data_IF_304213812348
#
_entry.id   IF_304213812348
#
_cell.length_a   1.000
_cell.length_b   1.000
_cell.length_c   1.000
_cell.angle_alpha   90.00
_cell.angle_beta   90.00
_cell.angle_gamma   90.00
#
_symmetry.space_group_name_H-M   'P 1'
#
loop_
_entity.id
_entity.type
_entity.pdbx_description
1 polymer ?
#
# COMPACT_ATOMS: atom_id res chain seq x y z
N UNK A 1 -42.64 7.91 10.84
CA UNK A 1 -42.51 7.01 9.50
C UNK A 1 -42.94 7.96 8.02
N UNK A 2 -44.36 7.88 7.65
CA UNK A 2 -45.40 8.59 7.31
C UNK A 2 -44.78 10.03 6.77
N UNK A 3 -44.67 10.92 7.21
CA UNK A 3 -44.49 12.36 7.39
C UNK A 3 -43.27 12.24 6.78
N UNK A 4 -42.22 11.63 7.30
CA UNK A 4 -40.33 11.50 6.65
C UNK A 4 -40.31 10.86 5.49
N UNK A 5 -41.39 10.47 5.29
CA UNK A 5 -41.30 9.41 3.95
C UNK A 5 -42.06 10.64 2.65
N UNK A 6 -43.41 11.79 3.22
CA UNK A 6 -43.63 12.16 2.41
C UNK A 6 -42.53 13.48 1.95
N UNK A 7 -41.96 13.61 3.29
CA UNK A 7 -40.70 14.46 2.93
C UNK A 7 -39.50 14.38 1.62
N UNK A 8 -39.25 12.82 2.36
CA UNK A 8 -37.92 12.36 1.51
C UNK A 8 -38.55 12.02 -0.47
N UNK A 9 -39.83 12.05 -0.76
CA UNK A 9 -40.37 11.52 -1.82
C UNK A 9 -40.55 12.99 -2.93
N UNK A 10 -40.35 14.19 -2.44
CA UNK A 10 -39.68 14.76 -2.78
C UNK A 10 -38.65 15.42 -3.71
N UNK A 11 -37.37 14.63 -3.59
CA UNK A 11 -36.35 14.49 -4.07
C UNK A 11 -35.56 13.17 -4.70
N UNK A 12 -34.64 13.09 -5.38
CA UNK A 12 -35.04 12.18 -6.48
C UNK A 12 -34.28 10.81 -5.72
N UNK A 13 -32.96 11.55 -4.72
CA UNK A 13 -31.59 10.79 -4.72
C UNK A 13 -31.21 11.38 -2.93
N UNK A 14 -31.19 10.73 -2.02
CA UNK A 14 -31.01 10.82 -0.16
C UNK A 14 -30.04 9.37 0.22
N UNK A 15 -29.12 10.01 0.17
CA UNK A 15 -27.98 9.44 1.52
C UNK A 15 -28.49 9.34 2.56
N UNK A 16 -28.75 7.65 3.02
CA UNK A 16 -29.78 8.08 4.63
C UNK A 16 -28.60 6.93 5.30
N UNK A 17 -28.81 6.39 6.64
CA UNK A 17 -28.60 5.43 7.42
C UNK A 17 -29.99 5.01 7.97
N UNK A 18 -29.66 3.67 7.78
CA UNK A 18 -30.96 2.66 8.97
C UNK A 18 -29.99 2.52 10.00
N UNK A 19 -30.08 3.63 11.20
CA UNK A 19 -29.36 2.54 12.34
C UNK A 19 -30.76 2.14 13.34
N UNK A 20 -30.51 0.80 13.71
CA UNK A 20 -31.40 0.12 14.59
C UNK A 20 -30.60 0.42 16.44
N UNK A 21 -31.46 1.36 16.90
CA UNK A 21 -31.06 1.09 18.26
C UNK A 21 -31.79 0.50 18.56
N UNK A 22 -31.13 0.40 20.51
CA UNK A 22 -31.67 -0.97 21.23
C UNK A 22 -33.07 -1.24 21.70
N UNK A 23 -34.06 -0.19 20.92
CA UNK A 23 -35.45 -0.15 20.93
C UNK A 23 -36.05 -0.71 19.50
N UNK A 24 -35.49 -1.16 18.84
CA UNK A 24 -35.55 -1.66 17.70
C UNK A 24 -36.55 -0.07 16.87
N UNK A 25 -35.81 1.09 17.03
CA UNK A 25 -35.96 1.72 16.53
C UNK A 25 -35.34 2.38 15.46
N UNK A 26 -35.70 1.78 14.23
CA UNK A 26 -34.77 2.92 13.04
C UNK A 26 -34.26 4.58 12.90
N UNK A 27 -33.07 4.78 13.23
CA UNK A 27 -32.99 6.25 13.04
C UNK A 27 -32.85 6.78 11.72
N UNK A 28 -33.31 7.65 10.62
CA UNK A 28 -32.38 7.92 9.08
C UNK A 28 -31.48 9.10 9.14
N UNK A 29 -30.67 9.07 9.53
CA UNK A 29 -29.62 9.99 9.44
C UNK A 29 -29.56 10.26 8.28
N UNK A 30 -30.11 11.53 7.54
CA UNK A 30 -29.96 12.24 6.11
C UNK A 30 -28.51 13.17 6.09
N UNK A 31 -27.64 13.23 5.25
CA UNK A 31 -26.77 13.43 5.26
C UNK A 31 -26.35 14.63 4.02
N UNK A 32 -27.23 14.06 2.68
CA UNK A 32 -27.12 14.92 1.57
C UNK A 32 -28.51 14.93 0.45
N UNK A 33 -28.73 16.12 -0.10
CA UNK A 33 -29.52 15.61 -1.17
C UNK A 33 -28.83 15.71 -2.43
N UNK A 34 -29.18 15.28 -3.65
CA UNK A 34 -29.09 15.57 -4.77
C UNK A 34 -29.65 15.73 -5.38
N UNK A 35 -29.61 16.49 -6.89
CA UNK A 35 -29.95 16.55 -7.67
C UNK A 35 -29.88 15.03 -8.99
N UNK A 36 -30.88 14.85 -10.20
CA UNK A 36 -30.29 14.13 -11.18
C UNK A 36 -29.11 14.17 -11.69
N UNK A 37 -28.55 14.92 -12.05
CA UNK A 37 -27.54 15.50 -12.74
C UNK A 37 -25.97 15.24 -11.55
N UNK A 38 -26.40 16.05 -10.59
CA UNK A 38 -25.17 16.05 -9.47
C UNK A 38 -24.63 14.53 -9.06
N UNK A 39 -25.95 13.95 -9.07
CA UNK A 39 -25.43 12.25 -8.92
C UNK A 39 -25.10 11.63 -10.19
N UNK A 40 -25.56 11.57 -11.09
CA UNK A 40 -24.73 11.30 -12.23
C UNK A 40 -23.51 12.13 -12.83
N UNK A 41 -23.40 12.71 -12.17
CA UNK A 41 -21.56 13.29 -12.15
C UNK A 41 -20.57 12.75 -11.28
N UNK A 42 -21.48 12.53 -10.34
CA UNK A 42 -21.06 11.68 -8.69
C UNK A 42 -20.30 9.99 -9.40
N UNK A 43 -21.17 9.67 -9.72
CA UNK A 43 -20.89 8.15 -10.28
C UNK A 43 -19.98 8.06 -10.77
N UNK A 44 -20.35 8.97 -12.36
CA UNK A 44 -19.31 8.99 -13.02
C UNK A 44 -17.66 9.11 -12.45
N UNK A 45 -17.51 10.04 -11.55
CA UNK A 45 -16.11 10.79 -11.07
C UNK A 45 -15.58 9.49 -10.11
N UNK A 46 -16.83 9.12 -8.91
CA UNK A 46 -16.45 8.01 -8.29
C UNK A 46 -15.94 6.59 -9.35
N UNK A 47 -16.47 6.14 -10.57
CA UNK A 47 -16.18 5.33 -11.24
C UNK A 47 -15.07 5.02 -11.44
N UNK A 48 -14.72 6.02 -12.03
CA UNK A 48 -13.06 6.46 -12.97
C UNK A 48 -12.15 6.83 -11.44
N UNK A 49 -12.27 7.08 -10.39
CA UNK A 49 -10.99 7.07 -9.80
C UNK A 49 -11.24 5.60 -9.15
N UNK A 50 -12.34 5.02 -8.98
CA UNK A 50 -12.33 3.47 -8.34
C UNK A 50 -11.54 2.81 -9.01
N UNK A 51 -11.45 2.81 -10.27
CA UNK A 51 -10.84 2.17 -11.48
C UNK A 51 -9.20 2.83 -11.39
N UNK A 52 -8.82 3.66 -10.85
CA UNK A 52 -7.63 4.14 -11.02
C UNK A 52 -6.94 4.12 -9.54
N UNK A 53 -7.75 4.02 -8.65
CA UNK A 53 -7.38 3.19 -7.18
C UNK A 53 -6.76 1.58 -7.26
N UNK A 54 -7.92 1.12 -7.59
CA UNK A 54 -7.68 -0.40 -8.05
C UNK A 54 -6.30 -0.85 -8.88
N UNK A 55 -5.96 0.22 -9.92
CA UNK A 55 -5.09 -0.27 -10.71
C UNK A 55 -3.76 0.45 -10.33
N UNK A 56 -3.68 1.30 -9.27
CA UNK A 56 -2.95 1.79 -8.12
C UNK A 56 -2.13 0.48 -7.26
N UNK A 57 -3.59 -0.24 -6.57
CA UNK A 57 -3.36 -1.10 -5.62
C UNK A 57 -2.73 -2.30 -6.24
N UNK A 58 -3.11 -2.52 -7.84
CA UNK A 58 -2.72 -3.70 -8.25
C UNK A 58 -0.90 -3.72 -8.77
N UNK A 59 -0.28 -2.50 -8.71
CA UNK A 59 0.98 -1.91 -9.06
C UNK A 59 1.58 -2.04 -7.70
N UNK A 60 0.97 -1.70 -6.27
CA UNK A 60 1.23 -1.62 -4.99
C UNK A 60 1.52 -3.38 -4.72
N UNK A 61 0.27 -4.02 -4.64
CA UNK A 61 0.31 -5.51 -4.25
C UNK A 61 1.37 -6.20 -5.02
N UNK A 62 1.53 -6.06 -6.49
CA UNK A 62 2.59 -6.74 -6.94
C UNK A 62 3.88 -6.53 -6.08
N UNK A 63 4.67 -5.37 -5.81
CA UNK A 63 6.01 -5.22 -5.10
C UNK A 63 5.37 -6.00 -3.71
N UNK A 64 4.53 -6.16 -3.01
CA UNK A 64 4.21 -6.41 -1.56
C UNK A 64 4.33 -8.27 -2.47
N UNK A 65 4.27 -8.55 -2.76
CA UNK A 65 3.66 -10.16 -3.35
C UNK A 65 5.55 -10.47 -3.23
N UNK A 66 5.95 -9.67 -3.93
CA UNK A 66 7.73 -9.61 -4.44
C UNK A 66 8.07 -10.03 -2.98
N UNK A 67 8.07 -8.81 -2.41
CA UNK A 67 8.76 -8.87 -0.89
C UNK A 67 8.63 -9.74 0.07
N UNK A 68 7.41 -9.94 -0.32
CA UNK A 68 6.74 -11.58 0.63
C UNK A 68 7.37 -13.36 0.53
N UNK A 69 7.42 -12.90 -1.24
CA UNK A 69 8.14 -13.84 -1.64
C UNK A 69 9.97 -13.90 -1.12
N UNK A 70 10.58 -12.90 -1.32
CA UNK A 70 11.65 -12.46 -0.43
C UNK A 70 12.12 -12.98 1.05
N UNK A 71 10.80 -12.84 1.99
CA UNK A 71 11.28 -13.12 3.02
C UNK A 71 10.38 -14.32 3.28
N UNK A 72 9.73 -14.88 2.74
CA UNK A 72 9.50 -16.44 2.57
C UNK A 72 10.78 -17.12 2.00
N UNK A 73 11.76 -17.11 1.11
CA UNK A 73 12.84 -17.68 0.82
C UNK A 73 13.33 -17.55 1.79
N UNK A 74 13.99 -16.58 2.60
CA UNK A 74 14.79 -16.15 3.27
C UNK A 74 14.26 -17.15 4.77
N UNK A 75 13.05 -17.00 5.06
CA UNK A 75 12.70 -17.98 5.95
C UNK A 75 12.92 -19.59 6.11
N UNK A 76 12.68 -19.97 4.83
CA UNK A 76 13.04 -21.37 4.09
C UNK A 76 14.11 -21.85 4.39
N UNK A 77 15.15 -20.39 4.38
CA UNK A 77 16.33 -20.93 4.22
C UNK A 77 16.97 -20.91 5.88
N UNK A 78 16.43 -20.09 6.91
CA UNK A 78 16.86 -20.10 8.12
C UNK A 78 16.15 -21.23 8.87
N UNK A 79 15.42 -22.18 8.37
CA UNK A 79 14.73 -23.37 8.90
C UNK A 79 15.35 -24.34 8.49
N UNK A 80 16.13 -24.51 7.28
CA UNK A 80 17.13 -25.27 6.73
C UNK A 80 18.53 -25.18 7.33
N UNK A 81 18.78 -24.35 7.96
CA UNK A 81 20.18 -24.06 8.85
C UNK A 81 19.81 -24.73 10.11
N UNK A 82 18.37 -24.26 11.22
CA UNK A 82 17.96 -25.06 11.90
C UNK A 82 18.45 -26.24 11.79
N UNK A 83 17.42 -27.08 10.68
CA UNK A 83 17.54 -28.68 10.33
C UNK A 83 18.95 -29.31 10.37
N UNK A 84 19.30 -28.47 10.65
CA UNK A 84 21.74 -28.83 10.53
C UNK A 84 21.89 -28.89 8.54
N UNK A 85 21.20 -28.54 7.72
CA UNK A 85 21.04 -29.14 6.22
C UNK A 85 22.71 -28.81 5.77
N UNK A 86 23.65 -27.80 6.43
CA UNK A 86 24.44 -27.15 5.75
C UNK A 86 24.14 -26.22 5.22
N UNK A 87 25.43 -25.15 4.62
CA UNK A 87 24.59 -23.77 4.28
C UNK A 87 25.30 -23.64 2.22
N UNK A 88 24.29 -23.95 1.69
CA UNK A 88 25.15 -23.87 0.01
C UNK A 88 25.43 -22.17 0.00
N UNK A 89 26.25 -21.48 0.41
CA UNK A 89 26.08 -19.98 0.35
C UNK A 89 25.79 -19.76 -1.46
N UNK A 90 26.63 -20.02 -2.34
CA UNK A 90 26.62 -19.92 -3.69
C UNK A 90 24.67 -20.17 -4.35
N UNK A 91 24.75 -20.87 -3.80
CA UNK A 91 22.78 -21.81 -4.31
C UNK A 91 21.86 -20.09 -3.79
N UNK A 92 22.41 -20.53 -2.54
CA UNK A 92 21.08 -19.79 -1.49
C UNK A 92 21.44 -18.56 -2.30
N UNK A 93 22.21 -17.48 -2.03
CA UNK A 93 22.91 -16.64 -2.57
C UNK A 93 22.12 -16.29 -4.20
N UNK A 94 22.18 -17.31 -5.53
CA UNK A 94 21.50 -17.11 -6.53
C UNK A 94 20.24 -16.98 -6.70
N UNK A 95 19.65 -17.74 -5.70
CA UNK A 95 17.91 -17.86 -4.98
C UNK A 95 17.61 -16.39 -4.84
N UNK A 96 18.28 -16.26 -3.93
CA UNK A 96 17.79 -15.23 -2.92
C UNK A 96 18.22 -13.53 -3.65
N UNK A 97 18.98 -13.48 -4.61
CA UNK A 97 19.11 -12.26 -5.78
C UNK A 97 18.36 -12.61 -6.58
N UNK A 98 17.65 -13.56 -6.73
CA UNK A 98 16.57 -13.81 -8.22
C UNK A 98 15.08 -12.96 -7.54
N UNK A 99 15.23 -13.62 -5.98
CA UNK A 99 13.70 -12.88 -5.47
C UNK A 99 13.93 -11.39 -5.14
N UNK A 100 14.96 -11.42 -4.90
CA UNK A 100 15.62 -9.62 -4.71
C UNK A 100 15.55 -8.78 -5.76
N UNK A 101 16.21 -9.09 -6.80
CA UNK A 101 15.98 -8.13 -8.52
C UNK A 101 14.72 -8.39 -8.80
N UNK A 102 13.36 -9.46 -8.73
CA UNK A 102 12.39 -9.38 -8.83
C UNK A 102 11.57 -8.28 -8.10
N UNK A 103 12.13 -8.15 -7.06
CA UNK A 103 11.67 -7.27 -5.88
C UNK A 103 11.54 -5.45 -6.22
N UNK A 104 13.27 -5.45 -6.46
CA UNK A 104 14.29 -4.53 -6.81
C UNK A 104 13.18 -3.84 -8.07
N UNK A 105 12.90 -4.80 -9.39
CA UNK A 105 12.14 -4.27 -10.33
C UNK A 105 10.57 -4.13 -10.15
N UNK A 106 9.72 -4.48 -9.47
CA UNK A 106 8.69 -4.06 -9.14
C UNK A 106 8.61 -3.05 -8.62
N UNK A 107 9.89 -2.55 -7.96
CA UNK A 107 9.65 -1.39 -7.23
C UNK A 107 9.66 0.27 -8.33
N UNK A 108 10.65 -0.55 -8.89
CA UNK A 108 10.80 0.55 -9.87
C UNK A 108 9.64 0.75 -11.12
N UNK A 109 9.29 -0.54 -11.37
CA UNK A 109 7.80 -0.44 -12.07
C UNK A 109 6.84 0.76 -11.59
N UNK A 110 6.59 0.73 -10.06
CA UNK A 110 5.46 1.39 -9.42
C UNK A 110 5.41 2.65 -9.70
N UNK A 111 6.98 2.90 -9.15
CA UNK A 111 7.68 4.60 -9.59
C UNK A 111 7.50 4.98 -11.25
N UNK A 112 7.53 4.19 -11.70
CA UNK A 112 7.73 4.36 -13.11
C UNK A 112 6.13 4.96 -13.99
N UNK A 113 5.30 3.44 -13.39
CA UNK A 113 4.20 3.32 -14.16
C UNK A 113 3.21 4.57 -13.38
N UNK A 114 2.66 4.50 -12.20
CA UNK A 114 2.31 5.57 -11.51
C UNK A 114 2.21 6.82 -11.91
N UNK A 115 3.11 7.38 -12.20
CA UNK A 115 2.66 8.71 -12.22
C UNK A 115 2.48 9.03 -14.09
N UNK A 116 3.40 8.09 -14.74
CA UNK A 116 2.58 8.38 -16.26
C UNK A 116 1.16 7.88 -15.99
N UNK A 117 0.29 6.95 -15.38
CA UNK A 117 -0.97 7.10 -15.47
C UNK A 117 -2.09 7.76 -14.69
N UNK A 118 -0.96 9.11 -14.06
CA UNK A 118 -1.52 10.51 -14.00
C UNK A 118 -1.72 11.20 -15.12
N UNK A 119 -3.44 11.69 -15.46
CA UNK A 119 -3.50 12.63 -16.29
C UNK A 119 -2.62 13.76 -16.37
N UNK A 120 -1.66 14.33 -17.00
CA UNK A 120 -1.54 15.73 -16.83
C UNK A 120 -2.36 17.19 -16.24
N UNK A 121 -4.03 16.47 -16.79
CA UNK A 121 -5.08 17.30 -16.48
C UNK A 121 -4.83 17.46 -15.30
N UNK A 122 -4.53 16.65 -13.88
CA UNK A 122 -4.30 16.08 -12.81
C UNK A 122 -3.25 16.61 -11.94
N UNK A 123 -2.63 17.31 -12.14
CA UNK A 123 -1.42 18.02 -11.48
C UNK A 123 -1.50 18.09 -10.14
N UNK A 124 -2.38 18.60 -9.39
CA UNK A 124 -2.52 18.36 -8.07
C UNK A 124 -1.98 16.98 -7.36
N UNK A 125 -2.28 15.71 -8.33
CA UNK A 125 -2.15 14.35 -7.86
C UNK A 125 -0.94 14.18 -8.06
N UNK A 126 -0.09 14.62 -9.42
CA UNK A 126 1.45 14.42 -9.58
C UNK A 126 2.14 15.31 -9.14
N UNK A 127 1.57 16.71 -8.08
CA UNK A 127 2.47 17.09 -7.62
C UNK A 127 2.69 16.43 -5.72
N UNK A 128 1.40 15.89 -5.49
CA UNK A 128 1.77 15.36 -4.16
C UNK A 128 2.41 13.72 -4.27
N UNK A 129 2.23 13.06 -5.37
CA UNK A 129 3.10 12.06 -5.82
C UNK A 129 4.43 12.29 -5.54
N UNK A 130 4.66 13.43 -6.36
CA UNK A 130 6.28 13.78 -6.64
C UNK A 130 6.73 14.54 -5.35
N UNK A 131 5.83 15.18 -4.69
CA UNK A 131 6.31 15.46 -3.28
C UNK A 131 6.85 14.62 -2.41
N UNK A 132 5.65 13.57 -1.96
CA UNK A 132 5.70 12.12 -1.63
C UNK A 132 7.34 11.92 -1.90
N UNK A 133 7.14 11.31 -3.23
CA UNK A 133 8.98 10.71 -3.54
C UNK A 133 10.23 11.52 -3.24
N UNK A 134 10.01 12.78 -3.51
CA UNK A 134 11.27 13.23 -2.95
C UNK A 134 11.36 13.42 -1.40
N UNK A 135 10.10 13.28 -0.41
CA UNK A 135 10.27 13.59 1.02
C UNK A 135 10.79 12.09 1.20
N UNK A 136 10.14 10.89 0.86
CA UNK A 136 11.13 9.55 0.80
C UNK A 136 12.66 9.51 0.51
N UNK A 137 12.95 9.92 -0.54
CA UNK A 137 14.60 10.36 -1.44
C UNK A 137 15.36 10.99 -0.25
N UNK A 138 14.65 12.00 0.51
CA UNK A 138 16.01 12.88 0.78
C UNK A 138 15.56 12.08 2.39
N UNK A 139 14.90 11.50 3.00
CA UNK A 139 14.68 11.06 4.76
C UNK A 139 14.90 9.39 4.80
N UNK A 140 15.18 8.68 3.33
CA UNK A 140 15.16 6.89 3.86
C UNK A 140 16.34 7.00 3.02
N UNK A 141 17.47 6.09 3.16
CA UNK A 141 18.57 5.61 3.02
C UNK A 141 17.93 4.65 1.98
N UNK A 142 16.92 3.88 2.89
CA UNK A 142 16.90 2.10 2.06
C UNK A 142 15.83 2.30 0.73
N UNK A 143 15.22 3.66 0.86
CA UNK A 143 14.36 3.79 -0.55
C UNK A 143 15.35 4.56 -1.61
N UNK A 144 16.00 5.62 -1.34
CA UNK A 144 17.74 5.36 -1.87
C UNK A 144 18.49 4.84 -2.88
N UNK A 145 18.48 3.92 -2.27
CA UNK A 145 19.47 3.02 -2.24
C UNK A 145 18.48 1.37 -2.99
N UNK A 146 17.28 1.28 -3.30
CA UNK A 146 15.97 0.95 -3.88
C UNK A 146 16.17 1.31 -5.18
N UNK A 147 16.20 3.19 -5.48
CA UNK A 147 16.14 3.87 -6.49
C UNK A 147 16.99 3.48 -7.37
N UNK A 148 18.56 3.71 -6.68
CA UNK A 148 19.84 3.19 -7.21
C UNK A 148 19.63 1.86 -8.11
N UNK A 149 19.41 0.85 -6.83
CA UNK A 149 19.49 -0.53 -7.50
C UNK A 149 18.52 -0.99 -8.39
N UNK A 150 17.59 -0.23 -8.46
CA UNK A 150 16.76 -0.35 -10.26
C UNK A 150 17.77 -0.11 -11.71
N UNK A 151 18.55 0.32 -11.61
CA UNK A 151 18.82 -0.11 -12.69
C UNK A 151 20.81 -0.32 -12.58
N UNK A 152 21.04 -0.56 -11.55
CA UNK A 152 21.66 -1.61 -11.37
C UNK A 152 21.93 -3.32 -11.68
N UNK A 153 20.39 -4.01 -10.63
CA UNK A 153 20.37 -5.22 -11.26
C UNK A 153 19.86 -5.52 -12.76
N UNK A 154 19.39 -4.39 -13.66
CA UNK A 154 19.58 -5.30 -14.84
C UNK A 154 20.89 -4.50 -15.94
N UNK A 155 22.03 -4.32 -15.00
CA UNK A 155 23.24 -4.72 -16.42
C UNK A 155 24.42 -5.03 -15.10
N UNK A 156 24.30 -5.41 -13.89
CA UNK A 156 25.40 -5.66 -12.98
C UNK A 156 25.24 -7.00 -12.35
N UNK A 157 26.62 -7.47 -11.33
CA UNK A 157 26.23 -8.31 -10.18
C UNK A 157 25.55 -8.47 -9.58
N UNK A 158 24.83 -9.62 -9.09
CA UNK A 158 23.22 -9.31 -8.29
C UNK A 158 24.04 -8.71 -6.57
N UNK A 159 22.92 -7.98 -6.47
CA UNK A 159 23.23 -7.18 -5.09
C UNK A 159 23.25 -7.66 -4.01
N UNK A 160 22.83 -8.57 -3.40
CA UNK A 160 23.28 -9.10 -2.10
C UNK A 160 24.43 -10.03 -2.45
N UNK A 161 25.72 -9.73 -1.75
CA UNK A 161 26.64 -9.80 -1.83
C UNK A 161 27.32 -10.72 -0.48
N UNK A 162 26.66 -10.95 0.29
CA UNK A 162 26.75 -12.11 1.04
C UNK A 162 26.18 -12.80 1.80
N UNK A 163 26.17 -13.70 2.27
CA UNK A 163 25.45 -14.78 3.42
C UNK A 163 26.64 -14.56 4.66
N UNK A 164 25.83 -14.79 5.90
CA UNK A 164 26.46 -15.01 7.17
C UNK A 164 25.76 -15.86 7.67
N UNK A 165 26.23 -17.10 7.59
CA UNK A 165 24.94 -18.20 9.04
C UNK A 165 26.10 -18.93 9.69
N UNK A 166 25.21 -19.09 10.96
CA UNK A 166 25.95 -20.22 11.74
C UNK A 166 24.66 -20.97 12.93
N UNK A 167 25.44 -21.91 13.39
CA UNK A 167 24.26 -22.44 14.06
C UNK A 167 25.06 -23.42 15.23
N UNK A 168 24.32 -23.06 16.75
CA UNK A 168 24.82 -23.50 17.72
C UNK A 168 24.12 -24.31 18.65
N UNK A 169 24.62 -25.31 19.43
CA UNK A 169 23.43 -25.61 20.38
C UNK A 169 23.26 -24.56 21.27
N UNK A 170 22.09 -24.28 21.17
CA UNK A 170 21.61 -23.19 22.48
C UNK A 170 21.90 -23.79 24.09
N UNK A 171 21.73 -22.94 24.74
CA UNK A 171 22.12 -23.15 26.51
C UNK A 171 21.17 -24.08 26.95
N UNK A 172 20.06 -24.36 26.49
CA UNK A 172 18.86 -25.20 26.67
C UNK A 172 18.82 -26.63 26.39
N UNK A 173 18.89 -27.89 26.64
CA UNK A 173 18.50 -29.04 25.71
C UNK A 173 17.82 -29.02 24.63
N UNK A 174 18.17 -29.66 23.55
CA UNK A 174 17.48 -29.64 22.28
C UNK A 174 16.62 -28.19 21.38
N UNK A 175 17.07 -27.30 22.25
CA UNK A 175 17.76 -25.58 20.92
C UNK A 175 18.81 -25.50 20.27
N UNK A 176 18.33 -24.88 19.32
CA UNK A 176 19.66 -24.83 18.74
C UNK A 176 19.47 -22.95 18.26
N UNK A 177 20.71 -22.52 18.32
CA UNK A 177 20.59 -20.98 18.21
C UNK A 177 21.27 -20.70 17.07
N UNK A 178 20.30 -20.50 16.03
CA UNK A 178 20.69 -19.81 14.79
C UNK A 178 21.15 -18.73 14.20
N UNK A 179 22.29 -18.49 13.80
CA UNK A 179 22.05 -16.87 12.78
C UNK A 179 22.24 -17.26 11.57
N UNK A 180 21.23 -16.13 11.21
CA UNK A 180 21.42 -16.38 9.57
C UNK A 180 21.14 -15.29 8.84
N UNK A 181 21.98 -14.26 8.56
CA UNK A 181 21.61 -13.26 7.57
C UNK A 181 22.29 -12.99 6.21
N UNK A 182 21.36 -12.39 5.15
CA UNK A 182 21.97 -11.62 4.04
C UNK A 182 21.88 -10.51 3.65
N UNK A 183 22.92 -9.85 3.36
CA UNK A 183 23.56 -8.57 3.18
C UNK A 183 24.18 -7.95 1.89
N UNK A 184 24.35 -7.01 1.76
CA UNK A 184 24.80 -5.89 0.92
C UNK A 184 25.62 -5.41 1.40
N UNK A 185 27.30 -5.62 1.02
CA UNK A 185 28.73 -4.85 1.07
C UNK A 185 28.60 -3.81 0.64
N UNK A 186 28.86 -2.78 1.29
CA UNK A 186 29.01 -1.49 1.02
C UNK A 186 30.04 -1.64 -0.03
N UNK A 187 31.38 -2.39 0.05
CA UNK A 187 32.29 -1.91 -0.65
C UNK A 187 32.25 -2.71 -2.02
N UNK A 188 31.68 -3.87 -2.08
CA UNK A 188 30.81 -4.12 -3.48
C UNK A 188 29.93 -3.01 -4.49
N UNK A 189 28.91 -2.33 -3.47
CA UNK A 189 28.46 -1.53 -4.49
C UNK A 189 29.62 -0.41 -4.66
N UNK A 190 30.07 0.59 -3.86
CA UNK A 190 31.50 1.25 -4.40
C UNK A 190 31.92 1.17 -5.73
N UNK A 191 31.99 -0.43 -6.05
CA UNK A 191 32.75 -0.60 -6.97
C UNK A 191 32.23 -0.20 -8.14
N UNK A 192 30.82 0.36 -8.23
CA UNK A 192 30.17 0.49 -9.12
C UNK A 192 29.57 2.65 -9.29
N UNK A 193 30.66 3.37 -10.17
CA UNK A 193 30.92 4.61 -10.11
C UNK A 193 29.38 5.34 -9.95
N UNK A 194 28.33 5.05 -10.15
CA UNK A 194 27.35 5.69 -10.23
C UNK A 194 26.46 5.30 -8.92
N UNK A 195 26.41 4.44 -8.52
CA UNK A 195 26.20 3.80 -6.92
C UNK A 195 27.00 4.74 -5.97
N UNK A 196 27.95 4.68 -5.80
CA UNK A 196 28.76 5.35 -5.26
C UNK A 196 28.58 6.83 -5.44
N UNK A 197 28.18 7.52 -6.62
CA UNK A 197 28.03 8.97 -6.61
C UNK A 197 26.65 9.34 -6.12
N UNK A 198 25.71 8.60 -6.21
CA UNK A 198 24.22 8.69 -5.94
C UNK A 198 24.14 8.32 -4.31
N UNK A 199 24.89 7.93 -3.77
CA UNK A 199 24.41 7.06 -2.47
C UNK A 199 25.95 8.10 -1.50
N UNK A 200 26.79 8.49 -2.13
CA UNK A 200 28.09 9.41 -1.44
C UNK A 200 27.49 9.65 0.16
N UNK A 201 27.02 10.02 0.75
CA UNK A 201 26.54 11.09 1.77
C UNK A 201 26.41 9.67 2.78
N UNK A 202 25.71 8.90 2.47
CA UNK A 202 25.22 7.64 2.81
C UNK A 202 26.23 6.45 2.99
N UNK A 203 27.42 6.28 2.15
CA UNK A 203 28.46 5.92 2.44
C UNK A 203 29.71 6.60 3.14
N UNK A 204 29.44 7.40 3.47
CA UNK A 204 30.23 8.16 4.71
C UNK A 204 29.77 7.65 5.94
N UNK A 205 28.97 6.92 5.83
CA UNK A 205 28.50 6.56 7.37
C UNK A 205 29.54 4.81 7.66
N UNK A 206 29.82 4.35 8.85
CA UNK A 206 30.49 3.46 9.06
C UNK A 206 29.60 2.25 9.46
N UNK A 207 28.92 2.05 8.28
CA UNK A 207 28.01 1.51 8.02
C UNK A 207 28.20 0.39 6.91
N UNK A 208 29.12 -0.83 7.40
CA UNK A 208 29.71 -1.84 5.94
C UNK A 208 28.83 -2.85 5.07
N UNK A 209 27.52 -3.05 6.05
CA UNK A 209 26.61 -4.25 5.24
C UNK A 209 25.06 -3.90 5.85
N UNK A 210 24.82 -4.01 5.08
CA UNK A 210 23.06 -3.45 4.73
C UNK A 210 22.33 -5.12 4.83
N UNK A 211 21.74 -5.50 5.88
CA UNK A 211 20.75 -6.07 6.42
C UNK A 211 19.79 -6.33 4.97
N UNK A 212 19.23 -6.90 4.24
CA UNK A 212 18.64 -7.06 2.86
C UNK A 212 16.88 -7.01 3.26
N UNK A 213 16.79 -7.94 4.44
CA UNK A 213 15.66 -8.40 4.41
C UNK A 213 15.19 -6.73 5.42
N UNK A 214 15.39 -6.50 6.06
CA UNK A 214 15.25 -4.81 7.17
C UNK A 214 15.49 -3.87 5.79
N UNK A 215 16.39 -3.76 5.27
CA UNK A 215 16.38 -2.72 4.17
C UNK A 215 15.01 -2.88 3.35
N UNK A 216 15.11 -4.47 2.50
CA UNK A 216 13.54 -4.62 1.94
C UNK A 216 12.62 -3.70 2.62
N UNK A 217 12.25 -4.03 4.03
CA UNK A 217 11.20 -3.57 4.60
C UNK A 217 11.37 -2.17 4.80
N UNK A 218 11.92 -1.62 4.64
CA UNK A 218 12.11 0.16 5.06
C UNK A 218 12.11 0.62 4.00
N UNK A 219 12.36 0.14 2.47
CA UNK A 219 12.05 0.61 1.36
C UNK A 219 10.66 0.54 0.88
N UNK A 220 9.82 -0.50 1.55
CA UNK A 220 8.36 -1.00 1.25
C UNK A 220 7.46 0.32 2.04
N UNK A 221 7.64 0.20 3.47
CA UNK A 221 7.13 1.67 3.89
C UNK A 221 7.40 3.05 3.00
N UNK A 222 8.65 2.90 3.07
CA UNK A 222 8.69 4.47 1.78
C UNK A 222 7.57 4.34 1.00
N UNK A 223 7.71 3.06 0.10
CA UNK A 223 6.76 2.73 -1.12
C UNK A 223 4.96 3.04 -0.30
N UNK A 224 4.85 2.46 0.52
CA UNK A 224 3.44 2.83 1.03
C UNK A 224 2.80 4.01 1.46
N UNK A 225 4.29 4.98 2.28
CA UNK A 225 3.51 6.31 2.18
C UNK A 225 3.53 6.92 0.60
N UNK A 226 4.55 7.04 -0.04
CA UNK A 226 4.34 7.68 -1.49
C UNK A 226 2.69 6.89 -1.98
N UNK A 227 2.34 5.28 -1.96
CA UNK A 227 1.58 4.80 -2.59
C UNK A 227 0.46 5.76 -2.12
N UNK A 228 -0.17 5.64 -0.35
CA UNK A 228 -1.25 6.77 0.60
C UNK A 228 -1.27 8.13 0.03
N UNK A 229 0.02 9.04 -0.02
CA UNK A 229 -0.42 10.38 -0.03
C UNK A 229 -0.74 10.17 -1.63
N UNK A 230 -0.34 9.75 -2.55
CA UNK A 230 -0.92 9.64 -3.69
C UNK A 230 -2.57 9.29 -4.21
N UNK A 231 -2.77 7.87 -3.46
CA UNK A 231 -4.18 7.82 -3.40
C UNK A 231 -5.01 9.07 -2.30
N UNK A 232 -4.32 9.81 -1.96
CA UNK A 232 -5.28 10.66 -0.65
C UNK A 232 -5.47 11.88 -1.75
N UNK A 233 -4.20 12.18 -2.56
CA UNK A 233 -4.68 13.00 -3.78
C UNK A 233 -4.83 12.64 -4.43
N UNK A 234 -5.51 11.61 -5.08
CA UNK A 234 -6.77 10.88 -6.14
C UNK A 234 -7.81 11.41 -5.73
N UNK A 235 -8.70 10.85 -4.51
CA UNK A 235 -9.49 11.01 -3.66
C UNK A 235 -10.13 12.64 -3.06
N UNK A 236 -8.85 13.30 -3.25
CA UNK A 236 -9.12 14.63 -3.02
C UNK A 236 -10.27 15.50 -3.74
N UNK A 237 -10.18 15.68 -5.14
CA UNK A 237 -11.25 15.99 -5.79
C UNK A 237 -12.64 15.68 -5.65
N UNK A 238 -13.01 14.46 -4.71
CA UNK A 238 -14.20 14.09 -3.96
C UNK A 238 -14.37 14.75 -2.80
N UNK A 239 -13.51 16.16 -2.48
CA UNK A 239 -13.49 16.90 -1.46
C UNK A 239 -14.89 16.76 -0.41
N UNK A 240 -15.72 17.79 -0.66
CA UNK A 240 -16.94 17.38 0.34
C UNK A 240 -17.52 16.01 0.38
N UNK A 241 -17.25 14.93 -0.49
CA UNK A 241 -17.56 13.66 -0.06
C UNK A 241 -16.29 12.55 0.77
N UNK A 242 -15.06 12.73 0.49
CA UNK A 242 -14.13 12.69 1.50
C UNK A 242 -14.29 12.50 2.74
N UNK A 243 -14.90 13.93 3.10
CA UNK A 243 -15.75 14.38 4.77
C UNK A 243 -16.99 13.73 5.10
N UNK A 244 -18.09 13.40 3.75
CA UNK A 244 -18.75 12.10 3.84
C UNK A 244 -18.09 11.14 4.22
N UNK A 245 -17.46 10.13 3.29
CA UNK A 245 -16.49 8.67 3.35
C UNK A 245 -15.90 9.09 4.82
N UNK A 246 -15.26 9.91 5.45
CA UNK A 246 -14.62 9.89 6.64
C UNK A 246 -15.02 10.03 8.02
N UNK A 247 -16.43 10.31 7.49
CA UNK A 247 -17.79 10.60 8.99
C UNK A 247 -18.38 9.16 8.96
N UNK A 248 -18.61 8.48 7.31
CA UNK A 248 -18.88 7.18 7.18
C UNK A 248 -18.04 5.78 7.87
N UNK A 249 -17.05 6.00 7.62
CA UNK A 249 -15.86 5.34 7.93
C UNK A 249 -15.47 5.12 9.89
N UNK A 250 -15.43 6.68 10.28
CA UNK A 250 -15.95 6.64 11.94
C UNK A 250 -16.74 6.10 12.72
N UNK A 251 -17.76 6.25 11.40
CA UNK A 251 -19.21 5.62 12.39
C UNK A 251 -19.08 4.45 12.20
N UNK A 252 -18.70 3.38 10.79
CA UNK A 252 -18.91 2.22 10.44
C UNK A 252 -17.66 1.33 11.66
N UNK A 253 -16.62 2.71 12.26
CA UNK A 253 -15.85 2.29 13.23
C UNK A 253 -16.35 2.17 15.13
N UNK A 254 -16.93 2.48 14.84
CA UNK A 254 -18.16 3.05 16.34
C UNK A 254 -19.11 2.39 16.39
N UNK A 255 -19.73 1.94 15.17
CA UNK A 255 -20.65 0.69 15.43
C UNK A 255 -20.78 -0.15 14.75
N UNK A 256 -19.74 -0.53 14.32
CA UNK A 256 -19.63 -1.81 13.29
C UNK A 256 -20.18 -2.56 12.59
N UNK A 257 -21.11 -1.22 11.69
CA UNK A 257 -22.14 -1.55 10.43
C UNK A 257 -21.83 -0.44 9.17
N UNK A 258 -22.01 -1.44 7.98
CA UNK A 258 -21.82 -0.17 6.90
C UNK A 258 -23.19 0.39 6.91
N UNK A 259 -22.53 1.30 5.94
CA UNK A 259 -23.73 2.24 5.42
C UNK A 259 -24.71 2.50 3.90
N UNK A 260 -25.43 2.89 3.99
CA UNK A 260 -25.93 2.32 2.69
C UNK A 260 -26.55 3.64 1.88
N UNK A 261 -26.67 3.96 0.90
CA UNK A 261 -27.32 4.51 0.00
C UNK A 261 -28.75 4.17 -0.19
N UNK A 262 -29.81 5.05 -0.37
CA UNK A 262 -31.26 4.49 -0.52
C UNK A 262 -31.64 5.41 -1.87
N UNK A 263 -31.65 4.99 -2.82
CA UNK A 263 -32.81 5.48 -4.14
C UNK A 263 -34.27 5.40 -3.51
N UNK A 264 -35.05 7.05 -3.76
CA UNK A 264 -36.25 6.73 -4.05
C UNK A 264 -36.56 6.84 -4.93
N UNK A 265 -37.31 5.93 -5.97
CA UNK A 265 -37.72 5.86 -6.85
C UNK A 265 -39.19 6.90 -7.19
N UNK A 266 -39.40 8.29 -7.67
CA UNK A 266 -40.90 9.21 -7.96
C UNK A 266 -41.98 8.50 -7.96
N UNK A 267 -42.03 7.03 -8.51
CA UNK A 267 -42.88 6.21 -8.83
C UNK A 267 -44.01 5.50 -8.05
N UNK A 268 -43.45 5.63 -6.62
CA UNK A 268 -43.90 5.14 -5.83
C UNK A 268 -43.16 3.91 -5.24
N UNK A 269 -43.53 3.80 -3.58
CA UNK A 269 -43.35 3.15 -2.70
C UNK A 269 -42.26 1.61 -2.47
N UNK A 270 -41.36 1.65 -3.83
CA UNK A 270 -39.68 1.04 -3.95
C UNK A 270 -39.17 1.83 -3.73
N UNK A 271 -38.08 1.75 -2.38
CA UNK A 271 -36.56 2.14 -2.38
C UNK A 271 -35.95 0.83 -2.74
N UNK A 272 -35.29 1.23 -4.17
CA UNK A 272 -33.91 0.35 -3.77
C UNK A 272 -33.18 0.88 -3.04
N UNK A 273 -32.44 -0.31 -2.18
CA UNK A 273 -31.08 0.24 -1.13
C UNK A 273 -29.88 -0.35 -2.47
N UNK A 274 -29.35 0.64 -2.63
CA UNK A 274 -27.70 0.70 -3.65
C UNK A 274 -26.89 0.35 -2.50
N UNK A 275 -26.27 -0.92 -2.63
CA UNK A 275 -24.68 -1.05 -1.53
C UNK A 275 -24.53 -0.34 -2.28
N UNK A 276 -23.47 0.88 -1.55
CA UNK A 276 -21.81 1.72 -1.94
C UNK A 276 -20.84 0.61 -2.44
N UNK A 277 -20.41 -0.33 -2.95
CA UNK A 277 -19.33 -1.34 -3.55
C UNK A 277 -18.43 -0.92 -1.92
N UNK A 278 -18.08 -2.26 -0.91
CA UNK A 278 -17.78 -1.86 0.48
C UNK A 278 -16.36 -1.93 0.26
N UNK A 279 -15.74 -2.17 -1.37
CA UNK A 279 -14.33 -1.78 -1.48
C UNK A 279 -13.52 -0.69 -1.41
N UNK A 280 -14.16 0.37 -1.91
CA UNK A 280 -13.62 2.00 -1.19
C UNK A 280 -13.53 2.24 0.78
N UNK A 281 -14.38 1.74 1.41
CA UNK A 281 -14.85 1.49 2.80
C UNK A 281 -13.47 0.25 3.76
N UNK A 282 -13.96 -0.55 2.68
CA UNK A 282 -12.79 -1.93 3.73
C UNK A 282 -11.52 -1.70 3.41
N UNK A 283 -11.02 -0.56 2.61
CA UNK A 283 -9.65 0.69 2.30
C UNK A 283 -9.13 0.78 3.66
N UNK A 284 -10.22 1.71 4.47
CA UNK A 284 -9.75 2.33 5.72
C UNK A 284 -10.17 0.75 6.87
N UNK A 285 -10.99 0.00 6.68
CA UNK A 285 -10.93 -0.71 8.25
C UNK A 285 -9.74 -1.46 8.17
N UNK A 286 -8.67 -2.21 6.90
CA UNK A 286 -7.79 -2.72 6.76
C UNK A 286 -6.76 -1.42 7.21
N UNK A 287 -6.60 -0.11 7.16
CA UNK A 287 -5.86 0.92 7.09
C UNK A 287 -5.77 1.46 8.43
N UNK A 288 -6.88 1.54 9.02
CA UNK A 288 -6.89 1.70 10.95
C UNK A 288 -6.21 0.96 11.43
N UNK A 289 -5.56 -0.45 11.13
CA UNK A 289 -4.66 -1.77 11.94
C UNK A 289 -3.16 -1.32 11.47
N UNK A 290 -2.54 0.10 11.02
CA UNK A 290 -1.53 0.55 10.82
C UNK A 290 -0.74 1.61 10.59
#
# INVERSE_FOLDING_TARGET
MEKVRKDLAKLPYTVAFLDQTENNKTVIVRVRDYTQQEFDEFVKARDVISEQVLQYMDLYNMVAIMYDNLVAAYKKRVEQVEAQRGISARDDLAELNAYFAALVANFGMYLGCVPNKISSKRQDILDAHNQATHDEYDNSFAYRLFCVLRNYTLHHTPPITGIRGSSKMAKKPGEVDVEYEIFIEKNELMKNRTVANKLAADFALPIEKYPVIETAYEAMQSLRKIHWKTIKALLTPIHEEIALIESLAALTAKHKKQPYIAEFMKNGLDAQLHLIPTQILEFRSKAAEY
#
